data_IF_061415790426
#
_entry.id   IF_061415790426
#
_cell.length_a   1.000
_cell.length_b   1.000
_cell.length_c   1.000
_cell.angle_alpha   90.00
_cell.angle_beta   90.00
_cell.angle_gamma   90.00
#
_symmetry.space_group_name_H-M   'P 1'
#
loop_
_entity.id
_entity.type
_entity.pdbx_description
1 polymer ?
#
# COMPACT_ATOMS: atom_id res chain seq x y z
N UNK A 1 -8.15 -30.05 -28.28
CA UNK A 1 -8.00 -28.40 -28.23
C UNK A 1 -9.21 -27.60 -27.35
N UNK A 2 -10.38 -28.26 -26.65
CA UNK A 2 -10.88 -27.30 -25.61
C UNK A 2 -10.79 -28.51 -24.17
N UNK A 3 -9.92 -29.04 -24.04
CA UNK A 3 -9.09 -29.32 -22.92
C UNK A 3 -7.90 -28.07 -22.58
N UNK A 4 -7.05 -27.83 -23.27
CA UNK A 4 -5.76 -27.59 -23.50
C UNK A 4 -6.84 -25.46 -23.19
N UNK A 5 -7.78 -24.97 -23.73
CA UNK A 5 -8.19 -23.63 -23.67
C UNK A 5 -8.72 -23.69 -22.18
N UNK A 6 -9.32 -24.52 -21.59
CA UNK A 6 -9.34 -24.96 -20.34
C UNK A 6 -8.53 -24.45 -19.30
N UNK A 7 -7.35 -25.36 -19.38
CA UNK A 7 -6.04 -25.24 -18.53
C UNK A 7 -5.08 -23.52 -18.22
N UNK A 8 -5.29 -23.60 -19.59
CA UNK A 8 -4.75 -22.12 -20.19
C UNK A 8 -5.70 -20.74 -18.95
N UNK A 9 -6.97 -20.87 -19.22
CA UNK A 9 -8.03 -20.36 -18.60
C UNK A 9 -7.59 -20.42 -16.99
N UNK A 10 -7.61 -21.28 -16.77
CA UNK A 10 -7.52 -21.86 -15.37
C UNK A 10 -5.76 -21.44 -14.56
N UNK A 11 -5.38 -21.42 -15.11
CA UNK A 11 -3.83 -20.89 -14.99
C UNK A 11 -3.78 -19.53 -14.92
N UNK A 12 -4.67 -18.64 -16.29
CA UNK A 12 -4.58 -17.12 -16.06
C UNK A 12 -5.43 -16.54 -14.98
N UNK A 13 -6.25 -17.47 -14.08
CA UNK A 13 -7.07 -16.99 -12.91
C UNK A 13 -6.09 -17.55 -11.70
N UNK A 14 -5.44 -18.39 -11.42
CA UNK A 14 -4.64 -18.33 -10.63
C UNK A 14 -3.58 -16.91 -10.58
N UNK A 15 -3.20 -16.31 -11.52
CA UNK A 15 -2.31 -14.94 -11.33
C UNK A 15 -3.45 -13.95 -11.26
N UNK A 16 -4.13 -13.90 -11.72
CA UNK A 16 -4.62 -12.87 -11.14
C UNK A 16 -5.75 -12.61 -9.91
N UNK A 17 -5.57 -13.72 -8.68
CA UNK A 17 -6.14 -13.92 -7.96
C UNK A 17 -4.41 -13.49 -6.83
N UNK A 18 -3.46 -13.81 -7.16
CA UNK A 18 -2.20 -13.29 -6.36
C UNK A 18 -2.41 -11.70 -6.04
N UNK A 19 -1.96 -10.94 -6.87
CA UNK A 19 -2.22 -9.99 -6.46
C UNK A 19 -2.95 -9.27 -5.99
N UNK A 20 -4.12 -9.65 -4.99
CA UNK A 20 -5.42 -9.40 -4.53
C UNK A 20 -5.23 -9.93 -2.72
N UNK A 21 -4.17 -10.21 -2.80
CA UNK A 21 -3.64 -10.48 -1.09
C UNK A 21 -2.66 -9.22 -0.79
N UNK A 22 -1.90 -8.84 -1.56
CA UNK A 22 -1.16 -7.76 -1.37
C UNK A 22 -2.53 -6.32 -1.52
N UNK A 23 -3.55 -6.15 -2.45
CA UNK A 23 -4.23 -5.02 -1.97
C UNK A 23 -4.82 -5.12 -0.60
N UNK A 24 -5.41 -6.38 -0.26
CA UNK A 24 -6.42 -6.53 1.33
C UNK A 24 -5.21 -6.21 2.24
N UNK A 25 -4.45 -6.91 2.33
CA UNK A 25 -3.50 -6.45 3.86
C UNK A 25 -2.81 -4.36 3.50
N UNK A 26 -3.12 -4.17 2.59
CA UNK A 26 -2.50 -2.26 2.56
C UNK A 26 -4.02 -1.52 2.60
N UNK A 27 -5.32 -2.07 2.40
CA UNK A 27 -6.29 -1.19 2.14
C UNK A 27 -7.10 -1.21 3.17
N UNK A 28 -6.94 -2.48 4.03
CA UNK A 28 -7.42 -1.77 5.51
C UNK A 28 -6.29 -0.95 6.49
N UNK A 29 -5.80 -0.29 6.28
CA UNK A 29 -4.93 0.68 7.52
C UNK A 29 -5.12 2.11 7.02
N UNK A 30 -5.30 2.37 5.83
CA UNK A 30 -4.89 3.97 5.10
C UNK A 30 -5.83 4.02 4.12
N UNK A 31 -6.91 3.59 3.66
CA UNK A 31 -7.52 4.05 2.83
C UNK A 31 -8.91 2.92 2.30
N UNK A 32 -9.96 3.13 3.04
CA UNK A 32 -11.62 2.81 2.90
C UNK A 32 -11.69 4.22 2.36
N UNK A 33 -12.81 3.93 1.15
CA UNK A 33 -13.41 5.21 0.76
C UNK A 33 -13.35 6.72 1.66
N UNK A 34 -12.58 7.40 1.49
CA UNK A 34 -12.91 8.95 2.17
C UNK A 34 -14.39 9.53 1.34
N UNK A 35 -15.06 9.13 1.65
CA UNK A 35 -16.11 9.85 0.69
C UNK A 35 -17.66 9.55 1.80
N UNK A 36 -17.70 9.75 2.60
CA UNK A 36 -18.93 9.66 3.46
C UNK A 36 -19.76 10.64 3.33
N UNK A 37 -21.23 11.39 3.34
CA UNK A 37 -21.58 12.54 3.03
C UNK A 37 -21.02 13.89 3.46
N UNK A 38 -20.54 13.64 4.88
CA UNK A 38 -19.99 14.24 5.84
C UNK A 38 -18.52 15.30 4.86
N UNK A 39 -18.05 14.24 4.40
CA UNK A 39 -16.20 14.93 3.75
C UNK A 39 -16.12 15.92 3.24
N UNK A 40 -17.67 15.93 2.55
CA UNK A 40 -17.72 17.79 1.32
C UNK A 40 -17.89 18.68 1.81
N UNK A 41 -17.86 19.09 3.39
CA UNK A 41 -18.62 19.75 4.24
C UNK A 41 -17.29 20.63 4.31
N UNK A 42 -15.46 20.57 4.54
CA UNK A 42 -14.43 20.80 4.68
C UNK A 42 -13.34 21.12 3.84
N UNK A 43 -14.03 20.92 2.56
CA UNK A 43 -12.86 20.70 0.96
C UNK A 43 -12.23 21.53 0.95
N UNK A 44 -12.19 22.78 0.86
CA UNK A 44 -11.49 23.72 -0.13
C UNK A 44 -9.47 23.97 0.87
N UNK A 45 -9.55 23.58 2.01
CA UNK A 45 -8.15 23.15 2.44
C UNK A 45 -7.25 22.03 2.07
N UNK A 46 -8.02 20.92 2.64
CA UNK A 46 -7.31 19.72 2.71
C UNK A 46 -7.03 19.27 1.31
N UNK A 47 -7.98 19.71 0.17
CA UNK A 47 -7.50 18.92 -0.77
C UNK A 47 -5.84 19.52 -1.54
N UNK A 48 -5.54 20.68 -1.54
CA UNK A 48 -4.34 21.17 -1.94
C UNK A 48 -3.36 20.33 -0.75
N UNK A 49 -3.46 20.25 0.39
CA UNK A 49 -2.74 19.90 1.51
C UNK A 49 -2.32 18.30 0.88
N UNK A 50 -3.43 17.61 0.43
CA UNK A 50 -3.27 16.31 -0.13
C UNK A 50 -2.51 16.23 -1.87
N UNK A 51 -2.94 16.66 -2.20
CA UNK A 51 -2.20 17.21 -4.14
C UNK A 51 -0.91 17.45 -3.54
N UNK A 52 -0.25 18.42 -2.64
CA UNK A 52 1.32 18.66 -2.15
C UNK A 52 1.65 17.41 -1.46
N UNK A 53 1.46 16.73 -0.80
CA UNK A 53 1.98 15.59 -0.27
C UNK A 53 1.77 14.28 -0.62
N UNK A 54 0.67 14.20 -2.26
CA UNK A 54 0.77 12.91 -2.34
C UNK A 54 2.24 12.20 -2.85
N UNK A 55 3.12 12.57 -3.24
CA UNK A 55 4.54 11.65 -3.55
C UNK A 55 4.90 11.25 -1.89
N UNK A 56 5.15 12.26 -1.06
CA UNK A 56 5.34 11.81 0.01
C UNK A 56 4.60 10.36 1.03
N UNK A 57 3.43 10.84 0.87
CA UNK A 57 1.92 9.89 1.26
C UNK A 57 2.69 8.20 0.83
N UNK A 58 2.81 8.72 -0.50
CA UNK A 58 3.19 7.25 -1.46
C UNK A 58 4.19 6.67 -1.28
N UNK A 59 5.56 7.54 -1.07
CA UNK A 59 6.68 6.76 -0.91
C UNK A 59 6.65 6.41 0.99
N UNK A 60 6.43 6.78 1.57
CA UNK A 60 5.99 6.49 2.87
C UNK A 60 4.95 4.95 3.21
N UNK A 61 3.88 5.00 2.25
CA UNK A 61 3.27 3.74 1.74
C UNK A 61 3.94 2.47 1.33
N UNK A 62 4.98 2.92 0.37
CA UNK A 62 5.74 1.89 -0.39
C UNK A 62 6.76 1.86 1.25
N UNK A 63 7.28 2.81 2.19
CA UNK A 63 8.55 2.19 2.45
C UNK A 63 8.11 1.26 4.37
N UNK A 64 6.98 1.20 4.39
CA UNK A 64 6.12 0.74 5.60
C UNK A 64 5.62 -0.75 5.20
N UNK A 65 5.30 -0.98 3.80
CA UNK A 65 5.52 -1.82 3.04
C UNK A 65 6.67 -2.64 2.74
N UNK A 66 8.24 -2.33 2.41
CA UNK A 66 8.84 -3.26 2.72
C UNK A 66 9.31 -3.46 3.96
N UNK A 67 9.47 -2.31 4.88
CA UNK A 67 9.75 -2.60 6.32
C UNK A 67 8.65 -4.21 6.76
N UNK A 68 7.19 -3.95 6.64
CA UNK A 68 6.52 -5.07 6.83
C UNK A 68 6.70 -6.24 5.89
N UNK A 69 6.92 -6.49 4.88
CA UNK A 69 7.35 -7.52 4.15
C UNK A 69 8.62 -7.74 4.61
N UNK A 70 9.89 -7.40 5.20
CA UNK A 70 10.89 -7.65 5.75
C UNK A 70 10.66 -8.17 7.40
N UNK A 71 9.53 -7.56 8.34
CA UNK A 71 9.31 -8.32 9.40
C UNK A 71 8.80 -9.63 9.56
N UNK A 72 7.86 -9.65 8.30
CA UNK A 72 7.41 -11.02 7.51
C UNK A 72 8.30 -12.34 7.62
N UNK A 73 9.62 -11.84 7.27
CA UNK A 73 10.29 -12.95 7.22
C UNK A 73 11.04 -14.18 7.91
N UNK A 74 11.80 -15.02 7.82
CA UNK A 74 11.70 -15.88 9.37
C UNK A 74 12.93 -15.50 9.98
N UNK A 75 14.12 -14.92 9.97
CA UNK A 75 14.88 -14.17 10.25
C UNK A 75 14.95 -12.45 9.77
N UNK A 76 14.60 -11.99 9.67
CA UNK A 76 14.69 -10.48 9.47
C UNK A 76 15.62 -10.00 9.87
N UNK A 77 16.36 -9.44 8.73
CA UNK A 77 17.33 -8.22 8.71
C UNK A 77 17.30 -7.26 9.83
N UNK A 78 18.09 -7.22 11.22
CA UNK A 78 17.60 -5.85 11.78
C UNK A 78 18.32 -4.42 11.69
N UNK A 79 19.49 -4.66 10.58
CA UNK A 79 20.10 -3.67 10.49
C UNK A 79 19.13 -2.93 8.91
N UNK A 80 18.96 -3.67 8.23
CA UNK A 80 17.74 -3.30 6.94
C UNK A 80 16.11 -2.82 7.82
N UNK A 81 15.79 -3.38 8.77
CA UNK A 81 14.66 -3.25 9.34
C UNK A 81 14.44 -1.69 10.15
N UNK A 82 16.31 -1.11 10.91
CA UNK A 82 16.46 -0.06 11.39
C UNK A 82 16.65 1.41 10.04
N UNK A 83 16.71 0.74 9.34
CA UNK A 83 17.07 1.47 8.23
C UNK A 83 15.72 2.05 7.65
N UNK A 84 14.99 0.69 7.08
CA UNK A 84 13.61 1.97 6.83
C UNK A 84 12.85 2.40 7.49
N UNK A 85 12.74 2.16 9.30
CA UNK A 85 12.55 2.86 10.19
C UNK A 85 12.70 4.02 10.47
N UNK A 86 13.54 4.45 10.50
CA UNK A 86 14.23 5.77 9.78
C UNK A 86 13.66 6.87 8.37
N UNK A 87 13.97 5.88 7.73
CA UNK A 87 13.10 6.26 6.36
C UNK A 87 12.40 6.89 6.30
N UNK A 88 10.93 6.25 7.22
CA UNK A 88 9.49 6.13 7.20
C UNK A 88 9.25 7.53 8.40
N UNK A 89 10.27 7.67 9.48
CA UNK A 89 10.09 8.75 10.61
C UNK A 89 10.42 10.13 9.40
N UNK A 90 11.54 10.15 8.90
CA UNK A 90 11.72 11.15 7.82
C UNK A 90 10.83 11.58 7.02
N UNK A 91 9.62 10.51 6.47
CA UNK A 91 8.90 10.98 5.81
C UNK A 91 7.87 11.13 6.44
N UNK A 92 7.10 10.41 7.40
CA UNK A 92 6.40 11.11 8.47
C UNK A 92 6.45 12.64 9.01
N UNK A 93 7.66 12.88 9.51
CA UNK A 93 8.36 14.64 9.61
C UNK A 93 7.84 15.29 8.60
N UNK A 94 7.93 15.05 7.38
CA UNK A 94 7.95 15.70 5.86
C UNK A 94 6.09 16.26 6.20
N UNK A 95 5.16 15.32 6.70
CA UNK A 95 4.27 15.49 6.36
C UNK A 95 3.24 16.31 7.61
N UNK A 96 4.13 16.22 8.75
CA UNK A 96 3.27 17.12 9.80
C UNK A 96 3.32 18.59 9.58
#
# INVERSE_FOLDING_TARGET
>A
MKKSILIIAAAAAITMTGTQVFACYWDGYWGGPMGGPMAMVNGGNYQGFYEKTAKIRQDLAAKQGEYSALMATTNPDPKRATDLSREITVLHDQLS
#
